data_IF_850679286176
#
_entry.id   IF_850679286176
#
_cell.length_a   1.000
_cell.length_b   1.000
_cell.length_c   1.000
_cell.angle_alpha   90.00
_cell.angle_beta   90.00
_cell.angle_gamma   90.00
#
_symmetry.space_group_name_H-M   'P 1'
#
loop_
_entity.id
_entity.type
_entity.pdbx_description
1 polymer ?
#
# COMPACT_ATOMS: atom_id res chain seq x y z
N UNK A 1 -26.49 -20.86 -34.11
CA UNK A 1 -26.17 -21.39 -32.76
C UNK A 1 -24.84 -21.39 -32.43
N UNK A 2 -24.01 -22.13 -33.12
CA UNK A 2 -22.63 -22.72 -32.52
C UNK A 2 -21.60 -21.23 -32.07
N UNK A 3 -21.99 -20.50 -33.42
CA UNK A 3 -20.80 -19.40 -32.93
C UNK A 3 -21.42 -18.55 -31.91
N UNK A 4 -22.39 -18.60 -31.07
CA UNK A 4 -22.82 -17.68 -30.20
C UNK A 4 -22.38 -18.80 -28.95
N UNK A 5 -22.03 -19.71 -28.88
CA UNK A 5 -21.88 -20.61 -27.90
C UNK A 5 -20.19 -20.00 -27.38
N UNK A 6 -19.60 -20.32 -28.53
CA UNK A 6 -18.17 -19.80 -28.39
C UNK A 6 -17.81 -18.55 -27.78
N UNK A 7 -18.39 -17.95 -28.46
CA UNK A 7 -18.37 -16.23 -28.03
C UNK A 7 -18.76 -16.06 -26.66
N UNK A 8 -19.86 -16.41 -26.00
CA UNK A 8 -19.87 -17.02 -24.28
C UNK A 8 -19.24 -17.77 -23.84
N UNK A 9 -18.63 -18.61 -24.03
CA UNK A 9 -16.81 -19.10 -23.24
C UNK A 9 -15.77 -18.60 -23.28
N UNK A 10 -16.01 -17.80 -24.37
CA UNK A 10 -14.90 -16.73 -24.62
C UNK A 10 -14.72 -15.87 -23.41
N UNK A 11 -16.42 -14.88 -23.28
CA UNK A 11 -16.07 -14.09 -22.42
C UNK A 11 -16.54 -14.45 -20.93
N UNK A 12 -16.62 -15.78 -20.47
CA UNK A 12 -16.56 -16.51 -19.09
C UNK A 12 -15.20 -16.34 -19.22
N UNK A 13 -14.73 -17.38 -19.93
CA UNK A 13 -12.96 -17.30 -19.83
C UNK A 13 -12.04 -15.68 -19.14
N UNK A 14 -12.66 -14.95 -19.66
CA UNK A 14 -11.58 -13.59 -19.25
C UNK A 14 -12.19 -13.02 -17.95
N UNK A 15 -13.36 -13.03 -17.57
CA UNK A 15 -14.10 -12.90 -16.30
C UNK A 15 -13.03 -13.57 -14.96
N UNK A 16 -13.16 -14.78 -15.32
CA UNK A 16 -11.90 -15.73 -14.28
C UNK A 16 -10.91 -15.17 -13.62
N UNK A 17 -9.81 -14.81 -14.80
CA UNK A 17 -8.35 -14.84 -14.75
C UNK A 17 -8.45 -13.49 -13.58
N UNK A 18 -9.19 -12.49 -14.18
CA UNK A 18 -9.47 -10.94 -13.51
C UNK A 18 -9.56 -10.96 -11.49
N UNK A 19 -10.65 -11.99 -11.47
CA UNK A 19 -10.84 -12.36 -10.36
C UNK A 19 -9.47 -13.03 -9.59
N UNK A 20 -8.96 -13.50 -10.20
CA UNK A 20 -7.60 -14.90 -9.62
C UNK A 20 -6.46 -13.46 -9.41
N UNK A 21 -6.21 -12.69 -10.39
CA UNK A 21 -4.74 -11.71 -10.47
C UNK A 21 -5.09 -10.66 -9.14
N UNK A 22 -6.90 -10.29 -9.29
CA UNK A 22 -6.70 -9.83 -7.95
C UNK A 22 -7.07 -10.20 -6.57
N UNK A 23 -7.03 -11.47 -5.77
CA UNK A 23 -7.21 -11.77 -4.98
C UNK A 23 -5.57 -12.00 -4.64
N UNK A 24 -4.39 -12.10 -6.10
CA UNK A 24 -2.83 -13.05 -5.19
C UNK A 24 -2.44 -12.23 -4.30
N UNK A 25 -2.27 -10.43 -4.46
CA UNK A 25 -1.68 -9.57 -3.22
C UNK A 25 -1.91 -9.74 -1.58
N UNK A 26 -3.11 -10.82 -1.61
CA UNK A 26 -3.49 -10.99 0.02
C UNK A 26 -3.18 -11.99 0.49
N UNK A 27 -2.62 -12.80 -0.61
CA UNK A 27 -2.28 -14.30 -0.28
C UNK A 27 -0.82 -14.32 0.31
N UNK A 28 -1.26 -14.45 1.78
CA UNK A 28 0.20 -14.40 2.84
C UNK A 28 0.76 -15.87 3.00
N UNK A 29 0.36 -16.26 1.99
CA UNK A 29 1.36 -17.61 1.66
C UNK A 29 2.89 -17.42 0.41
N UNK A 30 2.58 -16.23 -0.30
CA UNK A 30 3.37 -15.41 -0.93
C UNK A 30 4.27 -14.81 -0.43
N UNK A 31 5.41 -14.80 -0.62
CA UNK A 31 6.59 -13.49 -0.29
C UNK A 31 6.02 -12.04 -0.58
N UNK A 32 6.42 -11.39 0.61
CA UNK A 32 6.22 -9.99 0.02
C UNK A 32 6.22 -9.41 -0.81
N UNK A 33 7.16 -9.51 -1.91
CA UNK A 33 8.34 -9.10 -3.35
C UNK A 33 6.77 -9.63 -3.92
N UNK A 34 6.16 -10.56 -4.18
CA UNK A 34 5.39 -11.36 -5.07
C UNK A 34 3.71 -10.78 -4.68
N UNK A 35 3.87 -10.24 -4.04
CA UNK A 35 2.56 -9.71 -3.14
C UNK A 35 2.22 -8.33 -3.60
N UNK A 36 3.38 -7.43 -3.55
CA UNK A 36 3.62 -6.29 -3.76
C UNK A 36 3.63 -6.27 -6.04
N UNK A 37 3.81 -7.17 -6.15
CA UNK A 37 4.20 -7.04 -7.99
C UNK A 37 3.09 -7.31 -8.47
N UNK A 38 2.02 -8.46 -7.70
CA UNK A 38 0.81 -8.73 -8.06
C UNK A 38 -0.18 -6.97 -7.82
N UNK A 39 -0.09 -6.84 -7.02
CA UNK A 39 -0.72 -5.38 -6.75
C UNK A 39 -0.65 -4.38 -7.25
N UNK A 40 0.51 -3.87 -8.09
CA UNK A 40 0.96 -3.04 -9.01
C UNK A 40 0.80 -3.54 -10.03
N UNK A 41 0.16 -5.02 -10.60
CA UNK A 41 -0.20 -5.10 -11.82
C UNK A 41 -1.36 -4.66 -12.00
N UNK A 42 -2.35 -4.45 -11.14
CA UNK A 42 -3.60 -4.14 -10.92
C UNK A 42 -4.35 -2.85 -11.21
N UNK A 43 -3.12 -1.96 -10.09
CA UNK A 43 -3.56 -0.79 -10.00
C UNK A 43 -3.56 0.56 -11.11
N UNK A 44 -4.25 0.82 -11.36
CA UNK A 44 -4.02 2.09 -12.42
C UNK A 44 -3.28 3.39 -12.37
N UNK A 45 -2.69 3.82 -12.86
CA UNK A 45 -1.47 4.93 -12.77
C UNK A 45 -2.06 5.93 -11.46
N UNK A 46 -3.29 6.06 -11.86
CA UNK A 46 -4.17 6.87 -10.72
C UNK A 46 -4.27 6.78 -9.55
N UNK A 47 -4.61 5.49 -9.37
CA UNK A 47 -4.36 5.08 -7.94
C UNK A 47 -3.25 4.88 -7.40
N UNK A 48 -1.78 4.37 -7.96
CA UNK A 48 -0.87 4.76 -7.77
C UNK A 48 0.26 5.59 -7.41
N UNK A 49 -0.36 6.92 -7.90
CA UNK A 49 -0.39 8.15 -7.59
C UNK A 49 -0.54 8.76 -6.66
N UNK A 50 -2.30 8.20 -6.42
CA UNK A 50 -2.72 8.45 -4.77
C UNK A 50 -1.92 7.56 -3.89
N UNK A 51 -2.06 6.45 -4.02
CA UNK A 51 -1.38 5.71 -2.88
C UNK A 51 0.00 6.29 -2.21
N UNK A 52 0.83 6.80 -3.54
CA UNK A 52 2.00 7.51 -3.00
C UNK A 52 2.26 9.04 -2.26
N UNK A 53 0.73 9.41 -1.87
CA UNK A 53 0.67 10.86 -0.68
C UNK A 53 0.40 10.12 0.35
N UNK A 54 0.92 11.23 1.01
CA UNK A 54 0.85 11.49 3.06
C UNK A 54 -0.21 10.95 2.87
N UNK A 55 -1.37 11.22 2.57
CA UNK A 55 -2.80 11.05 2.62
C UNK A 55 -3.30 9.71 1.55
N UNK A 56 -2.45 8.59 1.66
CA UNK A 56 -3.11 7.91 0.31
C UNK A 56 -4.85 7.87 0.67
N UNK A 57 -5.24 7.13 -0.66
CA UNK A 57 -6.55 7.35 -0.80
C UNK A 57 -6.91 6.18 -0.87
N UNK A 58 -7.89 5.77 -0.68
CA UNK A 58 -8.54 4.55 -0.75
C UNK A 58 -8.86 3.28 -2.51
N UNK A 59 -8.81 2.38 -2.32
CA UNK A 59 -9.05 1.69 -3.48
C UNK A 59 -9.93 0.90 -3.53
N UNK A 60 -11.39 1.05 -3.47
CA UNK A 60 -12.59 0.67 -2.66
C UNK A 60 -12.80 -0.91 -3.67
N UNK A 61 -12.60 -1.16 -4.88
CA UNK A 61 -12.58 -2.21 -5.94
C UNK A 61 -11.50 -3.24 -5.26
N UNK A 62 -10.63 -2.93 -4.62
CA UNK A 62 -9.62 -3.44 -4.27
C UNK A 62 -9.26 -3.56 -2.81
N UNK A 63 -10.71 -3.14 -2.08
CA UNK A 63 -10.70 -3.29 -0.43
C UNK A 63 -9.59 -3.06 0.20
N UNK A 64 -8.45 -1.74 -0.22
CA UNK A 64 -7.58 -0.93 0.25
C UNK A 64 -8.32 -0.22 1.04
N UNK A 65 -8.46 0.61 2.52
CA UNK A 65 -8.52 1.79 2.73
C UNK A 65 -7.48 2.89 2.84
N UNK A 66 -8.15 4.11 2.66
CA UNK A 66 -7.61 5.41 2.90
C UNK A 66 -6.87 5.29 4.09
N UNK A 67 -5.50 5.45 4.30
CA UNK A 67 -4.14 5.74 5.10
C UNK A 67 -3.59 7.30 4.79
N UNK A 68 -3.26 7.53 6.23
CA UNK A 68 -2.16 8.76 6.47
C UNK A 68 -1.40 8.31 7.15
N UNK A 69 -0.10 8.34 6.52
CA UNK A 69 0.92 8.31 6.92
C UNK A 69 1.92 9.56 7.30
N UNK A 70 1.20 10.37 7.29
CA UNK A 70 1.38 11.50 8.59
C UNK A 70 2.01 11.06 9.81
N UNK A 71 3.33 11.02 9.98
CA UNK A 71 3.54 11.10 11.27
C UNK A 71 5.44 11.37 11.40
N UNK A 72 5.49 12.24 12.53
CA UNK A 72 6.67 12.89 12.95
C UNK A 72 7.45 12.24 13.61
N UNK A 73 8.68 11.48 13.34
CA UNK A 73 9.40 10.47 14.40
C UNK A 73 10.78 11.31 14.79
N UNK A 74 10.69 12.52 14.49
CA UNK A 74 12.36 13.67 14.98
C UNK A 74 11.68 14.13 16.04
N UNK A 75 10.77 14.55 16.79
CA UNK A 75 10.26 14.67 18.48
C UNK A 75 9.43 13.83 18.78
N UNK A 76 8.94 12.41 18.14
CA UNK A 76 7.95 11.79 18.83
C UNK A 76 6.53 11.52 18.23
N UNK A 77 5.65 11.58 18.80
CA UNK A 77 4.56 11.60 18.37
C UNK A 77 3.62 12.90 18.38
N UNK A 78 3.67 14.20 17.45
CA UNK A 78 3.30 14.97 17.91
C UNK A 78 1.59 15.49 18.29
N UNK A 79 1.27 14.98 19.08
CA UNK A 79 -0.40 15.28 19.20
C UNK A 79 -0.51 15.08 20.88
N UNK A 80 -1.35 15.91 21.10
CA UNK A 80 -1.77 16.61 22.68
C UNK A 80 -1.94 15.03 23.38
N UNK A 81 -0.94 15.05 24.37
CA UNK A 81 -1.06 13.97 25.60
C UNK A 81 -0.11 12.81 25.66
N UNK A 82 0.99 13.41 24.08
CA UNK A 82 2.12 12.40 24.09
C UNK A 82 3.17 13.33 24.35
N UNK A 83 4.62 12.56 25.11
CA UNK A 83 5.43 12.98 24.97
C UNK A 83 6.06 13.59 23.49
N UNK A 84 7.00 14.86 23.91
CA UNK A 84 7.31 15.87 22.49
C UNK A 84 8.99 16.09 22.94
N UNK A 85 10.05 15.53 22.31
CA UNK A 85 11.25 15.26 22.67
C UNK A 85 12.24 16.27 21.74
N UNK A 86 13.26 16.55 22.45
CA UNK A 86 13.71 18.16 21.69
C UNK A 86 14.90 17.00 20.47
N UNK A 87 14.84 18.24 19.11
CA UNK A 87 14.70 18.04 18.16
C UNK A 87 16.21 16.93 17.68
N UNK A 88 16.24 16.36 16.61
CA UNK A 88 17.43 15.50 17.10
C UNK A 88 18.98 16.13 16.33
N UNK A 89 18.59 17.33 16.14
CA UNK A 89 20.06 18.03 15.64
C UNK A 89 20.41 19.08 16.94
N UNK A 90 19.49 18.92 17.86
CA UNK A 90 19.88 18.98 19.16
C UNK A 90 20.81 17.93 20.13
N UNK A 91 20.16 17.05 20.04
CA UNK A 91 20.52 15.69 20.74
C UNK A 91 21.97 15.34 19.16
N UNK A 92 22.01 15.34 18.45
CA UNK A 92 23.28 15.21 17.79
C UNK A 92 24.63 16.05 17.81
N UNK A 93 23.91 17.45 18.30
CA UNK A 93 25.31 18.39 18.42
C UNK A 93 25.81 18.21 20.52
N UNK A 94 25.23 17.66 20.59
CA UNK A 94 25.66 17.08 22.09
C UNK A 94 26.96 16.05 22.03
N UNK A 95 27.42 15.34 20.65
CA UNK A 95 28.13 14.55 20.29
C UNK A 95 28.54 13.11 21.03
N UNK A 96 27.50 12.69 22.00
CA UNK A 96 27.45 11.69 22.76
C UNK A 96 26.75 9.90 22.15
N UNK A 97 27.75 9.27 21.91
CA UNK A 97 27.25 8.03 21.41
C UNK A 97 26.08 7.26 21.71
N UNK A 98 25.74 7.57 23.27
CA UNK A 98 25.09 7.21 23.87
C UNK A 98 23.03 7.25 23.23
N UNK A 99 22.95 8.34 22.35
CA UNK A 99 22.21 8.72 21.11
C UNK A 99 22.00 7.56 19.99
N UNK A 100 22.94 7.07 20.00
CA UNK A 100 22.77 6.59 18.81
C UNK A 100 22.22 4.89 18.65
N UNK A 101 21.49 4.53 19.84
CA UNK A 101 20.89 3.73 19.37
C UNK A 101 19.54 3.36 19.32
#
# INVERSE_FOLDING_TARGET
>A
MKNHIISAVLLLGFCTISSAQEQKFRDTSLSFDERVESLIEILTPEEKVGLMMNKSVSVDRLGIPSYNWWSEACHGVVKAGYTVYPQPIGMAAAFNAFFKR
#
